data_IF_851870429133
#
_entry.id   IF_851870429133
#
_cell.length_a   1.000
_cell.length_b   1.000
_cell.length_c   1.000
_cell.angle_alpha   90.00
_cell.angle_beta   90.00
_cell.angle_gamma   90.00
#
_symmetry.space_group_name_H-M   'P 1'
#
loop_
_entity.id
_entity.type
_entity.pdbx_description
1 polymer ?
#
# COMPACT_ATOMS: atom_id res chain seq x y z
N UNK A 1 -53.10 45.93 -15.30
CA UNK A 1 -51.77 45.21 -15.42
C UNK A 1 -50.73 45.20 -14.59
N UNK A 2 -50.76 44.20 -13.85
CA UNK A 2 -49.79 42.89 -13.92
C UNK A 2 -48.68 43.86 -14.38
N UNK A 3 -47.56 43.11 -13.54
CA UNK A 3 -46.84 42.27 -12.32
C UNK A 3 -45.85 42.69 -11.78
N UNK A 4 -46.16 42.15 -10.43
CA UNK A 4 -46.01 41.64 -9.17
C UNK A 4 -44.45 40.56 -9.43
N UNK A 5 -43.50 40.84 -9.57
CA UNK A 5 -42.31 39.67 -9.83
C UNK A 5 -41.95 39.22 -8.43
N UNK A 6 -42.50 38.06 -7.67
CA UNK A 6 -42.26 37.54 -6.48
C UNK A 6 -41.11 36.81 -7.22
N UNK A 7 -39.63 36.90 -6.57
CA UNK A 7 -38.63 36.27 -6.82
C UNK A 7 -38.77 34.85 -5.64
N UNK A 8 -39.51 33.67 -5.93
CA UNK A 8 -38.60 32.49 -5.70
C UNK A 8 -37.34 32.60 -4.80
N UNK A 9 -37.11 33.10 -4.05
CA UNK A 9 -35.57 32.57 -3.18
C UNK A 9 -36.17 31.14 -2.87
N UNK A 10 -35.32 30.18 -3.47
CA UNK A 10 -35.10 28.84 -3.09
C UNK A 10 -34.15 28.85 -1.72
N UNK A 11 -34.55 28.59 -0.37
CA UNK A 11 -33.98 27.96 0.44
C UNK A 11 -33.56 27.31 -0.21
N UNK A 12 -32.07 27.20 -0.67
CA UNK A 12 -31.13 26.02 -0.87
C UNK A 12 -30.76 25.54 0.81
N UNK A 13 -30.98 24.83 1.22
CA UNK A 13 -30.62 24.55 2.64
C UNK A 13 -28.75 24.52 2.51
N UNK A 14 -28.34 25.42 3.04
CA UNK A 14 -26.78 24.91 2.90
C UNK A 14 -26.61 23.67 4.07
N UNK A 15 -27.10 22.38 3.46
CA UNK A 15 -26.80 21.62 4.63
C UNK A 15 -25.51 21.38 5.00
N UNK A 16 -25.13 22.45 6.58
CA UNK A 16 -23.90 22.13 6.96
C UNK A 16 -23.56 21.07 7.48
N UNK A 17 -22.93 20.75 6.15
CA UNK A 17 -21.63 19.30 6.82
C UNK A 17 -20.85 19.60 7.97
N UNK A 18 -21.34 18.84 9.12
CA UNK A 18 -20.90 18.67 10.04
C UNK A 18 -19.67 17.98 9.70
N UNK A 19 -18.51 18.26 9.07
CA UNK A 19 -17.20 18.16 8.96
C UNK A 19 -16.63 17.68 10.57
N UNK A 20 -17.29 16.51 11.20
CA UNK A 20 -16.77 16.06 12.24
C UNK A 20 -15.15 16.23 12.00
N UNK A 21 -14.24 17.67 12.32
CA UNK A 21 -12.88 17.30 12.29
C UNK A 21 -12.27 16.38 13.08
N UNK A 22 -11.55 15.47 12.56
CA UNK A 22 -10.59 14.55 13.23
C UNK A 22 -9.63 14.89 13.79
N UNK A 23 -9.39 14.61 15.04
CA UNK A 23 -8.59 15.56 16.23
C UNK A 23 -7.13 14.56 15.65
N UNK A 24 -7.01 13.89 14.62
CA UNK A 24 -5.88 13.53 14.69
C UNK A 24 -5.75 12.69 12.97
N UNK A 25 -4.94 13.32 12.49
CA UNK A 25 -4.93 13.02 11.02
C UNK A 25 -2.94 12.59 10.67
N UNK A 26 -2.81 11.84 10.02
CA UNK A 26 -1.33 11.01 9.43
C UNK A 26 -1.41 11.60 8.10
N UNK A 27 -0.17 12.15 7.64
CA UNK A 27 0.16 12.32 6.21
C UNK A 27 0.43 10.73 5.44
N UNK A 28 -0.19 10.35 4.09
CA UNK A 28 0.50 8.70 3.57
C UNK A 28 1.63 9.52 3.69
N UNK A 29 2.68 8.28 3.32
CA UNK A 29 4.17 8.06 2.80
C UNK A 29 3.96 8.41 1.52
N UNK A 30 4.68 9.44 0.71
CA UNK A 30 5.07 9.29 -0.93
C UNK A 30 6.14 8.32 -0.67
N UNK A 31 5.50 7.26 -1.39
CA UNK A 31 6.74 5.86 -1.62
C UNK A 31 7.29 5.98 -3.16
N UNK A 32 6.12 6.47 -3.62
CA UNK A 32 6.54 5.93 -5.59
C UNK A 32 6.17 7.47 -5.80
N UNK A 33 6.52 9.06 -5.47
CA UNK A 33 6.26 10.47 -5.70
C UNK A 33 8.51 11.09 -5.72
N UNK A 34 9.21 10.15 -6.40
CA UNK A 34 9.82 10.83 -7.22
C UNK A 34 10.07 10.37 -8.28
N UNK A 35 8.51 10.62 -9.18
CA UNK A 35 8.86 10.99 -10.48
C UNK A 35 8.73 12.11 -11.09
N UNK A 36 10.19 13.28 -10.43
CA UNK A 36 10.50 14.49 -10.54
C UNK A 36 10.34 14.32 -12.55
N UNK A 37 10.10 14.89 -13.18
CA UNK A 37 10.03 15.27 -14.53
C UNK A 37 11.26 15.77 -14.46
N UNK A 38 12.21 14.53 -15.80
CA UNK A 38 13.56 15.07 -16.65
C UNK A 38 13.49 15.50 -17.28
N UNK A 39 13.97 16.64 -18.09
CA UNK A 39 13.45 17.78 -19.32
C UNK A 39 14.36 16.51 -20.13
N UNK A 40 13.63 16.56 -21.32
CA UNK A 40 14.48 15.62 -22.43
C UNK A 40 16.00 16.70 -22.68
N UNK A 41 15.65 17.67 -22.57
CA UNK A 41 16.82 19.02 -23.37
C UNK A 41 16.88 20.15 -21.95
N UNK A 42 17.88 21.11 -21.72
CA UNK A 42 17.72 21.99 -20.91
C UNK A 42 17.19 23.32 -21.82
N UNK A 43 17.39 23.62 -23.17
CA UNK A 43 16.78 24.21 -23.95
C UNK A 43 15.33 24.50 -24.35
N UNK A 44 14.58 23.49 -23.47
CA UNK A 44 12.72 23.01 -23.98
C UNK A 44 12.14 23.78 -22.81
N UNK A 45 11.22 24.60 -22.57
CA UNK A 45 10.51 25.36 -22.13
C UNK A 45 9.91 24.37 -21.45
N UNK A 46 9.72 24.96 -19.75
CA UNK A 46 9.05 23.48 -18.98
C UNK A 46 8.00 23.79 -19.67
N UNK A 47 7.10 22.40 -19.95
CA UNK A 47 5.84 22.02 -20.27
C UNK A 47 4.98 22.50 -18.99
N UNK A 48 4.41 23.36 -18.69
CA UNK A 48 3.02 23.29 -17.27
C UNK A 48 2.63 22.53 -17.57
N UNK A 49 2.11 21.35 -18.07
CA UNK A 49 2.02 19.90 -17.59
C UNK A 49 2.75 19.34 -16.86
N UNK A 50 2.90 19.76 -15.36
CA UNK A 50 2.28 19.13 -14.58
C UNK A 50 3.66 18.23 -13.88
N UNK A 51 4.64 19.28 -13.01
CA UNK A 51 4.93 18.86 -12.12
C UNK A 51 4.40 19.27 -10.52
N UNK A 52 3.04 18.91 -10.26
CA UNK A 52 2.54 18.69 -9.20
C UNK A 52 3.08 17.79 -7.92
N UNK A 53 3.73 18.33 -6.99
CA UNK A 53 4.14 17.63 -6.50
C UNK A 53 2.30 16.53 -5.93
N UNK A 54 2.65 15.29 -5.45
CA UNK A 54 1.80 14.09 -5.01
C UNK A 54 1.21 15.04 -4.29
N UNK A 55 0.01 14.83 -4.26
CA UNK A 55 -0.64 15.72 -3.02
C UNK A 55 -0.71 14.99 -1.67
N UNK A 56 -0.32 15.43 -0.68
CA UNK A 56 -0.56 14.91 0.42
C UNK A 56 -1.60 14.00 0.62
N UNK A 57 -1.97 13.25 0.87
CA UNK A 57 -3.52 12.53 1.30
C UNK A 57 -3.33 11.95 2.99
N UNK A 58 -4.02 12.63 3.69
CA UNK A 58 -4.59 12.55 5.21
C UNK A 58 -4.86 11.35 4.92
N UNK A 59 -4.75 10.81 6.30
CA UNK A 59 -5.36 9.51 6.80
C UNK A 59 -5.57 9.93 8.40
N UNK A 60 -7.40 9.83 8.72
CA UNK A 60 -7.46 10.35 9.69
C UNK A 60 -8.12 8.74 10.34
N UNK A 61 -7.32 9.32 11.81
CA UNK A 61 -7.51 7.90 12.93
C UNK A 61 -8.87 7.53 13.17
N UNK A 62 -10.27 8.68 13.40
CA UNK A 62 -11.48 7.87 13.44
C UNK A 62 -12.31 6.98 12.28
N UNK A 63 -11.07 7.15 11.44
CA UNK A 63 -11.65 6.19 10.24
C UNK A 63 -11.63 4.65 10.15
N UNK A 64 -12.43 4.10 9.55
CA UNK A 64 -12.10 2.75 8.92
C UNK A 64 -10.72 2.61 8.26
N UNK A 65 -10.45 1.62 8.51
CA UNK A 65 -8.78 0.98 7.44
C UNK A 65 -9.39 1.21 5.62
N UNK A 66 -10.26 0.51 5.73
CA UNK A 66 -10.46 0.67 4.41
C UNK A 66 -11.01 1.89 3.74
N UNK A 67 -10.94 3.39 4.44
CA UNK A 67 -11.15 4.16 4.36
C UNK A 67 -9.55 5.15 3.79
N UNK A 68 -8.69 5.01 4.76
CA UNK A 68 -7.61 4.98 5.14
C UNK A 68 -6.53 4.52 3.65
N UNK A 69 -7.10 3.22 3.33
CA UNK A 69 -6.51 2.55 2.28
C UNK A 69 -6.97 3.35 0.82
N UNK A 70 -8.05 3.38 1.08
CA UNK A 70 -8.75 4.13 -0.41
C UNK A 70 -8.42 5.49 -0.57
N UNK A 71 -7.96 6.41 0.33
CA UNK A 71 -7.19 7.52 0.37
C UNK A 71 -6.05 7.70 -0.07
N UNK A 72 -5.28 6.86 0.15
CA UNK A 72 -3.92 6.59 0.07
C UNK A 72 -3.74 6.49 -1.72
N UNK A 73 -3.07 7.52 -2.48
CA UNK A 73 -2.61 7.32 -3.66
C UNK A 73 -1.89 5.86 -3.89
N UNK A 74 -1.01 5.87 -3.24
CA UNK A 74 0.33 4.82 -2.68
C UNK A 74 -0.64 3.30 -2.52
N UNK A 75 -1.88 3.64 -2.19
CA UNK A 75 -2.22 2.19 -2.01
C UNK A 75 -3.41 1.81 -3.11
N UNK A 76 -3.35 2.65 -4.28
CA UNK A 76 -4.29 2.18 -5.64
C UNK A 76 -4.44 0.58 -5.79
N UNK A 77 -3.16 0.14 -5.80
CA UNK A 77 -3.17 -1.21 -6.36
C UNK A 77 -3.40 -2.17 -5.40
N UNK A 78 -3.24 -2.06 -4.23
CA UNK A 78 -4.02 -2.34 -2.83
C UNK A 78 -4.38 -2.46 -2.77
N UNK A 79 -6.00 -1.98 -2.75
CA UNK A 79 -7.21 -1.27 -2.84
C UNK A 79 -7.56 -2.24 -4.06
N UNK A 80 -7.55 -2.59 -5.22
CA UNK A 80 -8.13 -3.05 -6.25
C UNK A 80 -7.84 -4.17 -5.79
N UNK A 81 -6.24 -4.67 -5.31
CA UNK A 81 -6.29 -6.19 -4.97
C UNK A 81 -7.28 -6.60 -3.58
N UNK A 82 -7.23 -5.98 -3.06
CA UNK A 82 -8.45 -5.99 -1.71
C UNK A 82 -9.91 -6.31 -2.41
N UNK A 83 -10.16 -5.63 -3.62
CA UNK A 83 -11.47 -5.70 -4.05
C UNK A 83 -11.66 -6.82 -4.94
N UNK A 84 -10.62 -7.34 -5.62
CA UNK A 84 -10.79 -8.77 -6.60
C UNK A 84 -10.37 -10.06 -5.34
N UNK A 85 -9.52 -9.91 -4.69
CA UNK A 85 -9.60 -10.96 -3.52
C UNK A 85 -10.84 -10.85 -2.54
N UNK A 86 -11.83 -9.97 -2.34
CA UNK A 86 -13.27 -9.98 -1.37
C UNK A 86 -12.26 -9.57 0.00
N UNK A 87 -10.98 -8.92 0.21
CA UNK A 87 -10.90 -8.96 1.77
C UNK A 87 -11.15 -7.25 2.13
N UNK A 88 -11.64 -6.43 1.30
CA UNK A 88 -11.88 -5.22 1.25
C UNK A 88 -12.89 -5.21 2.14
N UNK A 89 -14.37 -6.01 2.28
CA UNK A 89 -15.23 -5.85 3.59
C UNK A 89 -15.05 -6.29 4.45
N UNK A 90 -13.85 -7.50 4.67
CA UNK A 90 -13.62 -7.51 6.34
C UNK A 90 -12.81 -6.50 7.19
N UNK A 91 -11.86 -5.19 6.25
CA UNK A 91 -11.67 -3.95 6.35
C UNK A 91 -13.11 -2.90 7.30
N UNK A 92 -13.91 -3.28 6.35
CA UNK A 92 -15.01 -2.94 6.83
C UNK A 92 -16.07 -3.28 8.15
N UNK A 93 -15.33 -3.87 8.45
CA UNK A 93 -16.07 -4.53 9.81
C UNK A 93 -15.48 -4.06 11.04
N UNK A 94 -16.06 -4.00 12.29
CA UNK A 94 -15.86 -3.35 13.14
C UNK A 94 -14.86 -4.08 13.75
N UNK A 95 -13.95 -5.25 13.96
CA UNK A 95 -12.94 -6.01 14.59
C UNK A 95 -11.80 -5.42 14.31
N UNK A 96 -10.73 -5.08 15.13
CA UNK A 96 -9.67 -4.71 15.24
C UNK A 96 -8.59 -5.09 14.09
N UNK A 97 -8.25 -4.68 13.21
CA UNK A 97 -7.38 -5.52 12.49
C UNK A 97 -6.11 -4.74 12.47
N UNK A 98 -4.87 -5.17 11.90
CA UNK A 98 -3.45 -5.05 11.53
C UNK A 98 -3.10 -5.02 10.56
N UNK A 99 -3.28 -3.86 9.67
CA UNK A 99 -3.18 -4.11 8.22
C UNK A 99 -1.42 -3.60 7.54
N UNK A 100 -0.91 -4.69 7.13
CA UNK A 100 0.36 -4.04 6.43
C UNK A 100 0.66 -4.33 5.06
N UNK A 101 -0.23 -2.83 4.70
CA UNK A 101 -0.60 -2.26 3.31
C UNK A 101 0.87 -2.35 2.64
N UNK A 102 0.62 -2.67 1.02
CA UNK A 102 1.66 -3.01 0.28
C UNK A 102 1.86 -1.88 -0.63
N UNK A 103 2.60 -0.41 -0.61
CA UNK A 103 2.73 -0.19 -1.63
C UNK A 103 2.37 -0.34 -3.75
N UNK A 104 2.29 0.73 -4.15
CA UNK A 104 2.28 0.42 -5.57
C UNK A 104 2.96 0.18 -6.25
N UNK A 105 4.00 0.58 -5.90
CA UNK A 105 5.48 -0.01 -6.50
C UNK A 105 6.03 -1.23 -5.83
N UNK A 106 6.68 -1.94 -4.48
CA UNK A 106 6.62 -2.93 -4.56
C UNK A 106 5.59 -3.79 -4.70
N UNK A 107 4.22 -3.80 -5.11
CA UNK A 107 3.22 -4.78 -5.42
C UNK A 107 3.18 -5.02 -6.91
N UNK A 108 3.78 -3.96 -8.49
CA UNK A 108 3.92 -3.98 -9.35
C UNK A 108 5.01 -4.93 -9.60
N UNK A 109 6.37 -4.77 -8.77
CA UNK A 109 7.52 -5.33 -9.01
C UNK A 109 7.11 -6.67 -8.72
N UNK A 110 6.34 -7.42 -7.91
CA UNK A 110 5.86 -8.40 -7.72
C UNK A 110 4.54 -9.12 -8.43
N UNK A 111 3.89 -7.99 -9.10
CA UNK A 111 2.97 -8.85 -10.00
C UNK A 111 3.87 -8.96 -11.56
N UNK A 112 4.66 -8.26 -11.67
CA UNK A 112 5.78 -8.72 -12.92
C UNK A 112 6.33 -10.04 -12.70
N UNK A 113 6.63 -11.06 -11.58
CA UNK A 113 6.51 -11.87 -11.69
C UNK A 113 5.58 -12.91 -12.00
N UNK A 114 4.33 -12.98 -12.19
CA UNK A 114 3.16 -13.29 -12.76
C UNK A 114 3.20 -12.81 -14.00
N UNK A 115 3.10 -14.06 -15.60
CA UNK A 115 2.71 -13.87 -16.75
C UNK A 115 1.97 -13.11 -16.93
N UNK A 116 0.56 -13.19 -16.56
CA UNK A 116 -0.72 -12.11 -17.06
C UNK A 116 -0.43 -11.36 -15.60
N UNK A 117 0.31 -10.65 -15.02
CA UNK A 117 0.13 -9.72 -13.37
C UNK A 117 -0.75 -10.97 -12.46
N UNK A 118 -0.58 -10.69 -11.39
CA UNK A 118 -1.30 -10.77 -10.06
C UNK A 118 -3.02 -10.59 -10.19
N UNK A 119 -3.62 -9.78 -10.60
CA UNK A 119 -4.54 -9.34 -10.79
C UNK A 119 -5.73 -10.45 -12.16
N UNK A 120 -4.97 -10.73 -12.60
CA UNK A 120 -5.61 -12.07 -13.42
C UNK A 120 -6.63 -12.97 -12.76
N UNK A 121 -7.33 -13.46 -13.11
CA UNK A 121 -8.33 -14.50 -12.87
C UNK A 121 -7.49 -15.88 -12.33
N UNK A 122 -6.97 -16.15 -13.22
CA UNK A 122 -5.83 -17.39 -12.96
C UNK A 122 -5.17 -17.26 -11.86
N UNK A 123 -5.05 -16.07 -11.33
CA UNK A 123 -4.11 -15.77 -9.98
C UNK A 123 -4.80 -15.96 -8.74
N UNK A 124 -6.17 -15.66 -8.93
CA UNK A 124 -6.88 -15.32 -7.30
C UNK A 124 -6.82 -15.56 -6.44
N UNK A 125 -6.24 -17.48 -6.44
CA UNK A 125 -5.55 -18.31 -4.98
C UNK A 125 -4.23 -17.67 -4.88
N UNK A 126 -3.56 -17.36 -5.31
CA UNK A 126 -2.03 -16.26 -4.58
C UNK A 126 -2.34 -14.82 -4.64
N UNK A 127 -3.53 -14.39 -5.15
CA UNK A 127 -3.77 -13.30 -4.87
C UNK A 127 -4.37 -12.91 -3.68
N UNK A 128 -5.34 -13.50 -3.63
CA UNK A 128 -5.96 -14.07 -1.75
C UNK A 128 -5.50 -14.10 -0.38
N UNK A 129 -4.28 -15.23 -1.04
CA UNK A 129 -2.91 -15.92 -0.27
C UNK A 129 -2.39 -14.41 0.21
N UNK A 130 -1.68 -13.91 -0.74
CA UNK A 130 -0.74 -12.73 -0.40
C UNK A 130 -2.02 -11.71 0.34
N UNK A 131 -3.07 -11.25 -0.16
CA UNK A 131 -3.54 -10.05 0.48
C UNK A 131 -4.00 -10.48 2.36
N UNK A 132 -4.41 -11.95 2.20
CA UNK A 132 -4.81 -12.49 3.95
C UNK A 132 -3.93 -12.53 4.47
N UNK A 133 -2.53 -12.43 4.02
CA UNK A 133 -0.86 -12.79 4.61
C UNK A 133 -0.98 -11.09 5.17
N UNK A 134 -1.40 -10.24 4.76
CA UNK A 134 -1.07 -8.82 5.02
C UNK A 134 -1.84 -8.37 6.31
N UNK A 135 -2.86 -9.16 6.55
CA UNK A 135 -3.74 -8.66 7.20
C UNK A 135 -4.08 -9.78 8.61
N UNK A 136 -3.36 -8.83 10.26
CA UNK A 136 -3.12 -9.65 11.14
C UNK A 136 -4.86 -9.38 11.74
N UNK A 137 -5.14 -10.29 12.49
CA UNK A 137 -6.51 -10.26 13.28
C UNK A 137 -5.57 -9.36 14.84
N UNK A 138 -6.49 -7.95 15.46
CA UNK A 138 -6.16 -7.45 16.86
C UNK A 138 -5.35 -6.33 16.19
N UNK A 139 -5.26 -5.22 17.11
CA UNK A 139 -4.75 -4.14 17.35
C UNK A 139 -2.95 -4.44 17.65
N UNK A 140 -2.61 -4.03 16.77
CA UNK A 140 -1.20 -4.16 17.21
C UNK A 140 -0.48 -2.65 16.50
N UNK A 141 -0.57 -1.60 17.96
CA UNK A 141 0.44 -0.13 17.58
C UNK A 141 1.33 -0.64 17.90
N UNK A 142 2.76 0.08 17.40
CA UNK A 142 4.29 0.31 17.61
C UNK A 142 4.45 0.34 19.08
N UNK A 143 4.24 1.02 19.97
CA UNK A 143 4.11 0.94 21.53
C UNK A 143 4.35 -0.58 21.65
N UNK A 144 3.33 -1.40 21.53
CA UNK A 144 2.69 -2.46 21.73
C UNK A 144 3.57 -3.59 21.31
N UNK A 145 4.44 -3.11 20.23
CA UNK A 145 5.35 -4.42 19.46
C UNK A 145 6.16 -4.46 20.09
N UNK A 146 6.67 -2.71 20.40
CA UNK A 146 8.16 -2.72 20.68
C UNK A 146 8.64 -3.29 22.28
N UNK A 147 7.34 -3.24 22.90
CA UNK A 147 6.93 -3.54 24.75
C UNK A 147 7.00 -5.04 24.70
N UNK A 148 6.30 -5.74 23.58
CA UNK A 148 6.34 -7.14 23.21
C UNK A 148 8.01 -7.81 22.80
N UNK A 149 8.85 -7.32 21.95
CA UNK A 149 10.25 -7.18 21.26
C UNK A 149 10.96 -7.13 22.89
N UNK A 150 10.87 -5.85 23.25
CA UNK A 150 11.11 -5.97 24.03
C UNK A 150 11.66 -7.02 25.45
N UNK A 151 10.55 -7.19 25.90
CA UNK A 151 10.48 -8.25 26.76
C UNK A 151 10.32 -9.92 26.42
N UNK A 152 10.54 -10.13 24.95
CA UNK A 152 11.00 -11.26 24.47
C UNK A 152 12.73 -11.54 24.80
N UNK A 153 12.93 -12.59 25.58
CA UNK A 153 14.53 -13.28 25.42
C UNK A 153 15.43 -12.91 24.45
N UNK A 154 14.27 -13.17 22.91
CA UNK A 154 14.91 -13.54 21.50
C UNK A 154 14.55 -12.42 20.60
N UNK A 155 14.39 -11.22 21.47
CA UNK A 155 13.80 -9.92 21.08
C UNK A 155 12.85 -10.17 19.24
N UNK A 156 12.08 -11.11 19.78
CA UNK A 156 11.42 -11.70 18.24
C UNK A 156 10.04 -12.65 19.04
N UNK A 157 8.58 -12.01 18.24
CA UNK A 157 7.74 -12.98 18.68
C UNK A 157 7.01 -13.10 17.14
N UNK A 158 6.07 -13.90 17.09
CA UNK A 158 4.96 -14.14 15.87
C UNK A 158 3.40 -13.86 16.13
N UNK A 159 2.74 -13.14 15.16
CA UNK A 159 1.17 -13.33 15.07
C UNK A 159 0.79 -13.85 14.18
N UNK A 160 -0.36 -14.63 14.10
CA UNK A 160 -1.05 -15.42 13.36
C UNK A 160 -1.73 -14.69 12.06
N UNK A 161 -1.37 -14.19 10.85
CA UNK A 161 -2.26 -13.97 10.19
C UNK A 161 -3.53 -14.01 9.51
N UNK A 162 -4.58 -13.63 8.94
CA UNK A 162 -5.66 -14.15 8.39
C UNK A 162 -5.32 -15.35 7.07
N UNK A 163 -4.34 -15.32 6.76
CA UNK A 163 -3.46 -16.83 5.73
C UNK A 163 -3.67 -17.56 6.98
N UNK A 164 -3.65 -18.03 8.67
CA UNK A 164 -3.16 -18.96 9.29
C UNK A 164 -1.64 -18.79 9.20
N UNK A 165 -0.96 -18.56 8.60
CA UNK A 165 0.24 -18.04 8.25
C UNK A 165 1.16 -17.28 9.62
N UNK A 166 2.27 -17.87 9.99
CA UNK A 166 2.67 -16.78 10.80
C UNK A 166 3.45 -15.42 10.10
N UNK A 167 3.20 -14.02 11.10
CA UNK A 167 3.88 -12.89 10.73
C UNK A 167 5.25 -12.54 11.68
N UNK A 168 6.35 -12.75 11.66
CA UNK A 168 7.27 -12.77 12.62
C UNK A 168 7.62 -11.40 12.81
N UNK A 169 8.04 -11.13 14.12
CA UNK A 169 8.28 -9.66 14.22
C UNK A 169 9.86 -9.91 14.94
N UNK A 170 11.10 -8.87 14.52
CA UNK A 170 12.19 -8.69 14.91
C UNK A 170 12.54 -7.28 15.49
N UNK A 171 13.97 -7.39 16.06
CA UNK A 171 14.24 -5.90 16.47
C UNK A 171 15.69 -6.25 14.51
N UNK A 172 15.86 -5.06 14.01
CA UNK A 172 16.83 -5.19 13.18
C UNK A 172 17.71 -4.77 14.28
N UNK A 173 19.10 -5.78 14.67
CA UNK A 173 19.95 -5.09 14.99
C UNK A 173 20.97 -4.14 14.43
N UNK A 174 21.16 -3.70 13.36
CA UNK A 174 21.68 -2.43 12.98
C UNK A 174 21.06 -1.09 13.65
N UNK A 175 19.67 -1.23 13.22
CA UNK A 175 18.95 -0.02 13.27
C UNK A 175 18.12 -0.04 14.33
N UNK A 176 17.60 -0.80 15.38
CA UNK A 176 16.92 -1.02 16.66
C UNK A 176 15.79 -1.07 16.15
N UNK A 177 15.59 -0.99 14.75
CA UNK A 177 13.66 -0.59 14.53
C UNK A 177 13.09 -1.79 13.96
N UNK A 178 11.58 -2.16 14.39
CA UNK A 178 10.59 -3.14 14.11
C UNK A 178 10.82 -4.03 12.86
N UNK A 179 11.38 -4.73 12.36
CA UNK A 179 11.47 -5.72 11.03
C UNK A 179 10.67 -6.59 10.83
N UNK A 180 9.67 -6.82 10.09
CA UNK A 180 9.04 -7.88 9.88
C UNK A 180 9.47 -9.25 8.95
N UNK A 181 9.18 -10.35 9.21
CA UNK A 181 9.58 -11.34 8.40
C UNK A 181 8.84 -12.59 7.98
N UNK A 182 8.77 -13.32 7.07
CA UNK A 182 8.03 -14.37 6.77
C UNK A 182 8.81 -15.08 7.02
N UNK A 183 8.22 -16.74 7.02
CA UNK A 183 8.49 -18.33 7.31
C UNK A 183 9.89 -18.20 6.21
N UNK A 184 9.83 -17.90 4.99
CA UNK A 184 10.76 -17.92 3.75
C UNK A 184 11.98 -16.98 4.10
N UNK A 185 12.31 -15.93 5.90
CA UNK A 185 13.47 -15.55 5.61
C UNK A 185 13.61 -14.07 4.88
N UNK A 186 12.34 -14.06 3.86
CA UNK A 186 12.33 -12.50 3.41
C UNK A 186 11.59 -11.74 4.74
N UNK A 187 12.61 -10.60 4.75
CA UNK A 187 12.10 -9.58 6.08
C UNK A 187 12.06 -8.12 5.27
N UNK A 188 11.43 -7.30 5.86
CA UNK A 188 11.01 -5.97 5.44
C UNK A 188 10.65 -5.09 6.23
N UNK A 189 11.04 -4.07 6.18
CA UNK A 189 10.70 -2.51 6.91
C UNK A 189 9.70 -1.46 6.97
N UNK A 190 9.18 -1.09 8.07
CA UNK A 190 8.06 -0.47 7.91
C UNK A 190 8.17 1.18 7.96
N UNK A 191 7.34 1.63 6.52
CA UNK A 191 7.93 3.23 6.67
C UNK A 191 7.43 4.19 7.15
N UNK A 192 6.38 4.02 8.27
CA UNK A 192 5.14 4.57 8.82
C UNK A 192 5.23 3.79 10.64
N UNK A 193 5.04 4.62 11.89
CA UNK A 193 4.98 4.14 12.72
C UNK A 193 3.70 3.59 13.38
N UNK A 194 2.97 3.36 12.28
CA UNK A 194 1.59 2.98 12.21
C UNK A 194 0.66 4.17 12.79
N UNK A 195 -0.45 4.14 11.57
CA UNK A 195 -1.96 4.83 11.89
C UNK A 195 -2.37 4.53 12.30
N UNK A 196 -3.14 4.63 13.43
CA UNK A 196 -4.58 4.29 14.47
C UNK A 196 -5.73 4.84 13.57
N UNK A 197 -6.36 3.62 13.45
CA UNK A 197 -7.65 3.82 12.82
C UNK A 197 -8.61 2.88 13.60
N UNK A 198 -10.10 3.63 13.11
CA UNK A 198 -10.89 3.24 14.47
C UNK A 198 -11.25 1.87 14.49
N UNK A 199 -10.97 1.18 13.25
CA UNK A 199 -10.93 -0.50 13.44
C UNK A 199 -9.76 -1.20 13.57
N UNK A 200 -8.71 -0.46 13.65
CA UNK A 200 -7.28 -0.89 14.31
C UNK A 200 -6.35 -0.26 13.72
N UNK A 201 -5.40 -0.38 13.15
CA UNK A 201 -3.73 0.08 12.94
C UNK A 201 -3.67 0.10 11.35
N UNK A 202 -2.74 0.98 10.24
CA UNK A 202 -2.49 0.78 9.25
C UNK A 202 -0.99 1.31 9.04
N UNK A 203 -0.46 -0.09 8.86
CA UNK A 203 1.13 0.34 8.02
C UNK A 203 1.23 0.33 6.81
N UNK A 204 2.38 0.99 6.55
CA UNK A 204 2.79 0.80 5.02
C UNK A 204 4.08 0.09 4.90
N UNK A 205 4.38 -0.74 4.28
CA UNK A 205 5.64 -1.91 4.38
C UNK A 205 6.72 -1.31 3.18
N UNK A 206 7.49 -1.52 3.24
CA UNK A 206 9.14 -0.99 1.92
C UNK A 206 8.73 -2.24 1.01
N UNK A 207 9.00 -2.78 1.32
CA UNK A 207 8.91 -4.64 0.14
C UNK A 207 7.18 -5.58 0.25
N UNK A 208 7.62 -6.17 -0.71
CA UNK A 208 6.32 -7.36 -0.69
C UNK A 208 6.72 -8.16 0.34
N UNK A 209 5.68 -8.61 1.56
CA UNK A 209 6.06 -9.95 2.38
C UNK A 209 5.47 -10.72 1.53
N UNK A 210 5.57 -11.87 0.41
CA UNK A 210 4.89 -12.99 -0.22
C UNK A 210 4.99 -14.13 1.36
N UNK A 211 4.09 -14.53 1.07
CA UNK A 211 3.90 -15.99 1.76
C UNK A 211 4.40 -16.78 0.67
N UNK A 212 5.01 -17.79 1.40
CA UNK A 212 5.74 -19.19 0.93
C UNK A 212 4.69 -19.99 0.14
N UNK A 213 4.31 -19.66 -1.42
CA UNK A 213 3.48 -20.48 -2.26
C UNK A 213 4.09 -21.71 -2.21
N UNK A 214 3.15 -22.79 -2.55
CA UNK A 214 3.59 -23.93 -3.17
C UNK A 214 3.88 -23.51 -4.59
N UNK A 215 5.24 -23.82 -4.99
CA UNK A 215 5.84 -22.57 -6.67
C UNK A 215 4.43 -23.46 -7.84
N UNK A 216 4.25 -22.37 -8.07
CA UNK A 216 2.94 -21.86 -9.21
C UNK A 216 4.70 -21.51 -10.20
N UNK A 217 4.90 -21.76 -11.26
CA UNK A 217 5.54 -21.55 -12.29
C UNK A 217 7.00 -20.07 -12.30
N UNK A 218 7.25 -19.94 -11.47
CA UNK A 218 7.96 -18.48 -11.24
C UNK A 218 8.52 -18.73 -12.36
N UNK A 219 8.42 -18.00 -13.97
CA UNK A 219 8.76 -17.60 -14.95
C UNK A 219 10.22 -16.92 -14.97
N UNK A 220 11.65 -17.49 -14.45
CA UNK A 220 12.70 -16.55 -14.50
C UNK A 220 12.58 -15.34 -14.95
N UNK A 221 13.11 -14.12 -14.76
CA UNK A 221 13.12 -12.99 -15.64
C UNK A 221 14.41 -13.68 -16.73
N UNK A 222 13.45 -13.47 -18.32
CA UNK A 222 14.54 -13.63 -19.57
C UNK A 222 15.15 -12.49 -19.05
N UNK A 223 16.76 -12.82 -19.24
CA UNK A 223 17.92 -11.76 -19.11
C UNK A 223 18.03 -11.28 -20.81
N UNK A 224 18.18 -9.39 -20.60
CA UNK A 224 18.50 -8.88 -22.11
C UNK A 224 19.34 -9.45 -22.78
N UNK A 225 18.38 -10.12 -23.74
CA UNK A 225 19.17 -10.49 -25.19
C UNK A 225 20.43 -9.69 -25.25
N UNK A 226 21.09 -9.98 -25.64
CA UNK A 226 23.01 -9.05 -25.75
C UNK A 226 22.27 -8.77 -27.28
N UNK A 227 22.73 -7.81 -27.37
CA UNK A 227 22.50 -7.16 -28.78
C UNK A 227 23.79 -7.34 -29.58
N UNK A 228 23.50 -8.60 -30.48
CA UNK A 228 24.53 -9.07 -31.14
C UNK A 228 24.35 -7.81 -32.39
N UNK A 229 25.79 -7.21 -32.63
CA UNK A 229 26.35 -6.46 -33.15
C UNK A 229 26.50 -7.08 -34.51
N UNK A 230 25.57 -6.66 -35.66
CA UNK A 230 25.88 -7.68 -36.78
C UNK A 230 27.30 -6.90 -37.52
N UNK A 231 28.15 -7.53 -37.97
CA UNK A 231 29.56 -7.31 -38.43
C UNK A 231 28.92 -6.41 -40.47
N UNK A 232 30.22 -5.29 -39.89
CA UNK A 232 29.77 -4.51 -41.29
C UNK A 232 30.28 -5.57 -42.66
N UNK A 233 29.69 -5.15 -44.03
CA UNK A 233 30.21 -5.84 -45.01
C UNK A 233 31.57 -5.25 -45.49
N UNK A 234 32.57 -5.51 -45.56
CA UNK A 234 33.48 -5.26 -46.22
C UNK A 234 33.50 -5.23 -47.96
N UNK A 235 33.39 -3.99 -48.58
CA UNK A 235 33.47 -3.63 -49.77
C UNK A 235 34.76 -3.92 -50.60
N UNK A 236 34.74 -4.82 -51.42
CA UNK A 236 35.55 -5.09 -52.92
C UNK A 236 35.05 -3.91 -53.55
#
# INVERSE_FOLDING_TARGET
MALSVGGCQSKARQDSYKQVGSVCSFMAPTVSGTRNYVPASEKEAPDSRIAYADPETPIYCDRPISEGVSAAIELANYTRALHVSGYFAILQQKGPYTVFAIPNEPLAQYSAQFRNGLLDPANRASLKALISYTIVPGKWPVKKIKDLLAKSSTHAFSLKTLAGIPLTFSLDPATGQPLVSNAAGASNHLWVTGVPQSNGVLYFTQSTLAPVFPPQAVVKPAAPNGIVAAPLPATH
#
